data_IF_741884566706
#
_entry.id   IF_741884566706
#
_cell.length_a   1.000
_cell.length_b   1.000
_cell.length_c   1.000
_cell.angle_alpha   90.00
_cell.angle_beta   90.00
_cell.angle_gamma   90.00
#
_symmetry.space_group_name_H-M   'P 1'
#
loop_
_entity.id
_entity.type
_entity.pdbx_description
1 polymer ?
#
# COMPACT_ATOMS: atom_id res chain seq x y z
N UNK A 1 2.36 -20.14 -8.71
CA UNK A 1 3.34 -19.28 -9.26
C UNK A 1 3.23 -17.75 -8.22
N UNK A 2 4.52 -17.43 -7.34
CA UNK A 2 4.79 -16.53 -6.52
C UNK A 2 4.38 -15.36 -7.84
N UNK A 3 3.12 -14.12 -7.31
CA UNK A 3 3.17 -12.95 -7.91
C UNK A 3 4.04 -12.22 -7.42
N UNK A 4 4.88 -11.57 -8.12
CA UNK A 4 6.30 -10.26 -7.92
C UNK A 4 5.67 -9.73 -6.63
N UNK A 5 6.54 -9.39 -5.37
CA UNK A 5 5.90 -8.62 -4.49
C UNK A 5 6.46 -6.98 -5.02
N UNK A 6 5.15 -6.43 -4.90
CA UNK A 6 5.85 -4.77 -5.51
C UNK A 6 7.31 -4.12 -4.98
N UNK A 7 7.46 -4.60 -4.26
CA UNK A 7 8.74 -4.18 -2.99
C UNK A 7 9.89 -4.97 -4.33
N UNK A 8 9.80 -5.99 -4.32
CA UNK A 8 10.89 -6.97 -5.27
C UNK A 8 10.74 -6.01 -7.09
N UNK A 9 9.83 -5.73 -7.15
CA UNK A 9 10.18 -4.81 -8.65
C UNK A 9 10.62 -3.15 -8.38
N UNK A 10 10.55 -2.86 -7.23
CA UNK A 10 11.54 -1.24 -6.75
C UNK A 10 12.61 -1.56 -6.81
N UNK A 11 13.53 -2.65 -6.06
CA UNK A 11 14.59 -3.02 -5.86
C UNK A 11 15.08 -3.72 -7.09
N UNK A 12 14.56 -4.52 -7.86
CA UNK A 12 14.82 -4.30 -9.47
C UNK A 12 15.36 -3.28 -10.18
N UNK A 13 14.12 -2.35 -10.41
CA UNK A 13 14.51 -1.07 -10.87
C UNK A 13 15.33 -0.13 -10.40
N UNK A 14 15.72 0.07 -8.76
CA UNK A 14 17.09 0.48 -7.94
C UNK A 14 18.16 0.09 -8.63
N UNK A 15 18.35 -1.41 -8.39
CA UNK A 15 19.66 -1.80 -9.12
C UNK A 15 20.02 -1.80 -10.61
N UNK A 16 19.24 -1.55 -11.54
CA UNK A 16 18.90 -0.92 -12.89
C UNK A 16 19.28 0.39 -13.05
N UNK A 17 18.80 1.41 -12.12
CA UNK A 17 19.20 2.66 -12.18
C UNK A 17 20.70 2.81 -11.54
N UNK A 18 20.90 2.53 -10.71
CA UNK A 18 22.39 2.42 -10.15
C UNK A 18 23.21 2.11 -11.09
N UNK A 19 23.38 0.82 -11.82
CA UNK A 19 24.45 0.50 -12.99
C UNK A 19 24.35 0.95 -14.10
N UNK A 20 23.41 2.18 -14.20
CA UNK A 20 23.26 2.97 -15.23
C UNK A 20 23.69 4.65 -15.10
N UNK A 21 24.14 4.26 -13.53
CA UNK A 21 25.25 5.38 -13.07
C UNK A 21 23.90 6.47 -11.94
N UNK A 22 22.64 6.03 -12.22
CA UNK A 22 21.62 6.99 -11.51
C UNK A 22 21.82 6.91 -10.20
N UNK A 23 22.65 7.46 -9.29
CA UNK A 23 22.38 6.98 -7.96
C UNK A 23 21.22 7.66 -7.18
N UNK A 24 20.78 9.07 -7.49
CA UNK A 24 19.76 9.58 -7.20
C UNK A 24 18.40 8.96 -7.25
N UNK A 25 17.95 8.59 -8.39
CA UNK A 25 16.62 7.69 -8.97
C UNK A 25 16.84 5.88 -8.09
N UNK A 26 18.07 5.75 -8.11
CA UNK A 26 17.85 4.07 -7.26
C UNK A 26 17.71 4.09 -5.78
N UNK A 27 18.44 5.28 -5.33
CA UNK A 27 17.74 5.40 -3.88
C UNK A 27 16.19 5.93 -3.97
N UNK A 28 15.35 6.56 -4.68
CA UNK A 28 14.06 6.73 -4.44
C UNK A 28 13.37 5.30 -5.02
N UNK A 29 13.66 4.49 -5.76
CA UNK A 29 13.37 3.13 -6.22
C UNK A 29 13.75 1.72 -4.77
N UNK A 30 14.76 2.41 -3.65
CA UNK A 30 15.04 1.72 -2.48
C UNK A 30 14.49 1.86 -1.55
N UNK A 31 13.95 3.13 -1.42
CA UNK A 31 13.46 3.99 -0.70
C UNK A 31 11.82 3.78 -0.48
N UNK A 32 11.00 3.40 -1.89
CA UNK A 32 9.94 3.05 -1.83
C UNK A 32 9.91 1.88 -1.56
N UNK A 33 10.85 0.54 -1.90
CA UNK A 33 10.69 -0.69 -1.97
C UNK A 33 10.61 -0.88 0.08
N UNK A 34 11.49 -0.16 0.63
CA UNK A 34 11.93 -0.40 2.21
C UNK A 34 9.92 0.34 2.77
N UNK A 35 9.49 1.07 1.95
CA UNK A 35 8.17 2.05 2.53
C UNK A 35 7.00 0.86 2.14
N UNK A 36 7.62 -0.37 1.19
CA UNK A 36 6.44 -1.28 1.07
C UNK A 36 6.56 -2.39 1.87
N UNK A 37 7.94 -3.04 1.93
CA UNK A 37 8.35 -3.55 3.39
C UNK A 37 7.88 -3.56 4.45
N UNK A 38 7.89 -2.27 4.99
CA UNK A 38 7.41 -1.81 6.25
C UNK A 38 5.90 -1.60 6.44
N UNK A 39 5.37 -1.50 5.08
CA UNK A 39 3.74 -1.25 4.95
C UNK A 39 2.75 -2.87 4.90
N UNK A 40 3.87 -3.37 4.49
CA UNK A 40 3.49 -5.03 4.43
C UNK A 40 3.72 -5.53 6.16
N UNK A 41 4.57 -5.65 7.00
CA UNK A 41 4.75 -5.83 8.27
C UNK A 41 3.43 -4.82 8.78
N UNK A 42 3.11 -3.90 9.18
CA UNK A 42 2.15 -3.01 9.40
C UNK A 42 0.67 -3.76 9.45
N UNK A 43 0.40 -4.39 7.68
CA UNK A 43 -0.93 -4.82 7.58
C UNK A 43 -0.75 -5.96 7.97
N UNK A 44 -0.06 -6.92 8.64
CA UNK A 44 -0.08 -7.81 9.06
C UNK A 44 0.09 -7.55 10.77
N UNK A 45 0.11 -6.88 11.32
CA UNK A 45 -0.14 -6.18 12.42
C UNK A 45 -1.29 -5.89 12.72
N UNK A 46 -2.17 -4.61 11.77
CA UNK A 46 -3.13 -4.41 11.80
C UNK A 46 -4.45 -5.67 11.57
N UNK A 47 -4.07 -6.81 11.17
CA UNK A 47 -4.75 -8.07 11.05
C UNK A 47 -5.18 -8.67 12.24
N UNK A 48 -4.14 -8.73 13.16
CA UNK A 48 -4.02 -9.27 14.00
C UNK A 48 -4.85 -8.35 15.45
N UNK A 49 -4.77 -6.82 15.32
CA UNK A 49 -5.08 -5.73 15.66
C UNK A 49 -6.39 -5.53 15.96
N UNK A 50 -7.30 -6.47 14.61
CA UNK A 50 -8.43 -5.49 13.94
C UNK A 50 -9.67 -5.96 14.99
N UNK A 51 -9.81 -7.27 15.85
CA UNK A 51 -10.72 -7.73 16.31
C UNK A 51 -10.24 -7.50 18.04
N UNK A 52 -9.11 -7.22 18.13
CA UNK A 52 -8.83 -6.81 19.84
C UNK A 52 -8.50 -5.56 19.85
N UNK A 53 -8.64 -4.96 19.32
CA UNK A 53 -7.73 -3.17 19.02
C UNK A 53 -8.28 -2.72 18.08
N UNK A 54 -9.65 -2.57 17.76
CA UNK A 54 -9.61 -1.84 16.25
C UNK A 54 -9.53 -0.63 15.97
N UNK A 55 -9.29 0.08 17.37
CA UNK A 55 -8.93 1.64 17.22
C UNK A 55 -7.76 1.51 16.97
N UNK A 56 -6.78 0.94 17.35
CA UNK A 56 -5.12 0.32 17.10
C UNK A 56 -5.00 0.28 15.77
N UNK A 57 -5.35 -0.61 14.93
CA UNK A 57 -5.68 -1.21 13.91
C UNK A 57 -5.90 0.31 12.75
N UNK A 58 -7.10 0.58 12.77
CA UNK A 58 -7.41 1.88 12.33
C UNK A 58 -5.90 2.83 12.35
N UNK A 59 -5.31 2.91 13.42
CA UNK A 59 -3.97 3.78 13.45
C UNK A 59 -3.10 3.30 12.54
N UNK A 60 -2.57 2.20 12.74
CA UNK A 60 -1.85 1.23 12.08
C UNK A 60 -1.80 1.05 10.34
N UNK A 61 -3.07 1.12 10.21
CA UNK A 61 -3.66 1.16 8.66
C UNK A 61 -3.70 2.65 8.20
N UNK A 62 -3.57 3.95 9.08
CA UNK A 62 -3.32 4.57 8.44
C UNK A 62 -1.69 5.15 8.24
N UNK A 63 -1.10 4.42 8.84
CA UNK A 63 0.37 4.24 8.58
C UNK A 63 1.07 3.59 7.36
N UNK A 64 0.47 2.75 6.50
CA UNK A 64 -0.01 1.82 6.16
C UNK A 64 -0.39 2.37 4.52
N UNK A 65 -1.24 3.59 4.83
CA UNK A 65 -1.10 4.15 3.66
C UNK A 65 -1.04 5.20 3.30
N UNK A 66 0.00 5.81 4.19
CA UNK A 66 0.78 7.03 4.25
C UNK A 66 2.39 6.22 3.51
N UNK A 67 3.02 5.26 3.76
CA UNK A 67 3.86 4.75 3.19
C UNK A 67 3.75 4.39 1.93
N UNK A 68 2.31 2.99 1.29
CA UNK A 68 2.06 2.39 -0.20
C UNK A 68 1.32 2.78 -0.66
N UNK A 69 0.47 3.58 0.15
CA UNK A 69 -0.87 4.51 -0.61
C UNK A 69 -1.92 3.34 -0.50
N UNK A 70 -2.93 3.76 -0.17
CA UNK A 70 -4.12 2.55 -0.35
C UNK A 70 -4.10 1.44 -0.88
N UNK A 71 -4.88 0.26 -0.25
CA UNK A 71 -4.26 -1.40 -0.71
C UNK A 71 -5.43 -1.98 -0.85
N UNK A 72 -5.60 -2.86 -1.82
CA UNK A 72 -7.25 -3.52 -1.52
C UNK A 72 -7.21 -4.08 -0.22
N UNK A 73 -5.82 -4.61 0.33
CA UNK A 73 -6.14 -5.40 1.89
C UNK A 73 -6.18 -4.56 2.86
N UNK A 74 -5.70 -3.30 2.72
CA UNK A 74 -5.85 -2.40 4.04
C UNK A 74 -7.34 -1.70 3.66
N UNK A 75 -7.87 -1.73 2.83
CA UNK A 75 -9.60 -1.40 2.36
C UNK A 75 -10.20 -2.34 3.52
N UNK A 76 -10.04 -3.67 3.02
CA UNK A 76 -10.76 -4.90 3.69
C UNK A 76 -10.76 -4.63 4.90
N UNK A 77 -9.08 -4.26 5.99
CA UNK A 77 -9.40 -4.45 6.59
C UNK A 77 -9.99 -2.99 7.66
N UNK A 78 -9.70 -2.00 7.28
CA UNK A 78 -10.45 -0.82 7.63
C UNK A 78 -12.05 -1.20 7.81
N UNK A 79 -12.78 -1.55 6.74
CA UNK A 79 -14.04 -1.79 7.02
C UNK A 79 -14.15 -3.43 7.80
N UNK A 80 -13.54 -4.12 8.64
CA UNK A 80 -13.58 -4.88 9.35
C UNK A 80 -13.14 -4.09 10.43
N UNK A 81 -12.51 -3.47 11.10
CA UNK A 81 -12.46 -2.50 11.94
C UNK A 81 -13.33 -1.53 12.46
N UNK A 82 -14.58 -1.02 10.96
CA UNK A 82 -15.33 0.06 11.23
C UNK A 82 -16.54 -0.62 11.86
N UNK A 83 -16.86 -1.86 11.36
CA UNK A 83 -17.70 -2.68 11.78
C UNK A 83 -17.50 -3.63 13.11
N UNK A 84 -16.07 -3.73 13.50
CA UNK A 84 -16.29 -4.12 15.09
C UNK A 84 -16.58 -2.62 16.15
N UNK A 85 -16.25 -1.39 15.34
CA UNK A 85 -16.54 -0.53 16.41
C UNK A 85 -18.02 0.03 15.98
N UNK A 86 -18.93 -1.31 15.92
CA UNK A 86 -20.05 -0.49 15.49
C UNK A 86 -20.57 0.45 14.58
N UNK A 87 -19.97 0.43 13.61
CA UNK A 87 -20.39 1.95 12.38
C UNK A 87 -20.40 0.96 11.07
N UNK A 88 -21.23 0.00 11.01
CA UNK A 88 -21.54 -0.25 9.69
C UNK A 88 -21.68 0.23 8.22
N UNK A 89 -22.01 0.88 8.21
CA UNK A 89 -22.31 2.12 7.19
C UNK A 89 -20.84 2.35 6.98
N UNK A 90 -20.02 2.81 7.48
CA UNK A 90 -18.39 3.13 6.89
C UNK A 90 -17.91 1.89 6.95
N UNK A 91 -18.15 0.81 7.19
CA UNK A 91 -17.64 -0.32 6.94
C UNK A 91 -17.56 -0.94 5.76
N UNK A 92 -19.19 -0.99 5.10
CA UNK A 92 -19.51 -1.05 4.23
C UNK A 92 -19.27 -0.17 2.65
N UNK A 93 -18.86 1.04 3.17
CA UNK A 93 -18.09 2.17 2.18
C UNK A 93 -16.96 1.29 1.68
N UNK A 94 -15.75 1.18 3.09
CA UNK A 94 -14.43 0.87 2.40
C UNK A 94 -14.53 -0.27 2.17
N UNK A 95 -15.31 -1.36 2.38
CA UNK A 95 -15.49 -3.10 1.38
C UNK A 95 -16.04 -2.80 0.18
N UNK A 96 -16.84 -1.62 -0.47
CA UNK A 96 -16.96 -1.36 -1.50
C UNK A 96 -16.03 -0.80 -2.32
N UNK A 97 -14.78 -0.04 -1.55
CA UNK A 97 -13.82 0.65 -1.77
C UNK A 97 -12.69 -0.54 -2.78
N UNK A 98 -12.40 -1.83 -1.63
CA UNK A 98 -11.86 -2.91 -1.67
C UNK A 98 -11.89 -3.51 -2.77
N UNK A 99 -13.50 -3.43 -2.98
CA UNK A 99 -14.05 -4.34 -4.73
C UNK A 99 -13.82 -3.59 -5.66
N UNK A 100 -13.78 -2.52 -5.70
CA UNK A 100 -14.10 -1.66 -6.81
C UNK A 100 -12.79 -2.03 -7.63
N UNK A 101 -12.47 -2.11 -8.86
CA UNK A 101 -11.56 -2.19 -9.45
C UNK A 101 -10.90 -1.26 -9.98
N UNK A 102 -9.12 -0.98 -9.50
CA UNK A 102 -8.84 0.45 -9.87
C UNK A 102 -8.52 0.67 -11.42
N UNK A 103 -9.28 1.31 -11.66
CA UNK A 103 -9.31 2.02 -13.07
C UNK A 103 -8.85 2.83 -13.04
N UNK A 104 -6.55 2.50 -13.04
CA UNK A 104 -6.14 3.02 -14.31
C UNK A 104 -5.86 4.61 -13.46
N UNK A 105 -5.02 4.92 -12.44
CA UNK A 105 -4.49 6.38 -12.26
C UNK A 105 -2.81 5.85 -11.92
N UNK A 106 -2.45 5.39 -13.11
CA UNK A 106 -0.89 5.88 -13.64
C UNK A 106 -0.42 5.61 -14.71
N UNK A 107 -1.01 6.11 -15.33
CA UNK A 107 -0.11 6.87 -16.78
C UNK A 107 -0.25 8.57 -16.69
N UNK A 108 0.97 8.65 -15.96
CA UNK A 108 1.95 10.22 -16.38
C UNK A 108 2.14 10.00 -17.41
N UNK A 109 0.97 10.50 -18.26
CA UNK A 109 1.95 11.20 -19.78
C UNK A 109 3.22 11.94 -19.17
N UNK A 110 3.94 11.57 -19.40
CA UNK A 110 5.63 11.85 -20.02
C UNK A 110 5.19 13.08 -20.86
N UNK A 111 5.11 14.22 -20.93
CA UNK A 111 5.23 15.68 -21.96
C UNK A 111 6.82 15.04 -23.05
N UNK A 112 6.50 14.60 -23.98
CA UNK A 112 7.51 14.51 -24.91
C UNK A 112 8.42 16.47 -24.97
N UNK A 113 9.10 17.07 -24.96
CA UNK A 113 9.66 18.54 -25.65
C UNK A 113 9.74 18.00 -27.43
N UNK A 114 9.23 19.64 -27.68
CA UNK A 114 9.26 19.37 -28.99
C UNK A 114 10.65 19.23 -29.78
#
# INVERSE_FOLDING_TARGET
>A
MQTPSPAGDDLRLGDKLLARGWPCLAAKAYARAADRLIAEGLLRRARAEVEREPRRALDTLRRVEALAGPCAEGLRLLAEAYRALGQPEVARRFARAAEAPRTRRQGHAVPRPA
#
